data_IF_040427055207
#
_entry.id   IF_040427055207
#
_cell.length_a   1.000
_cell.length_b   1.000
_cell.length_c   1.000
_cell.angle_alpha   90.00
_cell.angle_beta   90.00
_cell.angle_gamma   90.00
#
_symmetry.space_group_name_H-M   'P 1'
#
loop_
_entity.id
_entity.type
_entity.pdbx_description
1 polymer ?
#
# COMPACT_ATOMS: atom_id res chain seq x y z
N UNK A 1 -9.56 2.25 17.96
CA UNK A 1 -8.45 1.49 17.28
C UNK A 1 -7.83 2.12 16.24
N UNK A 2 -6.65 2.57 16.04
CA UNK A 2 -5.64 3.57 15.63
C UNK A 2 -4.46 3.17 15.03
N UNK A 3 -4.11 1.57 14.86
CA UNK A 3 -3.17 1.38 15.16
C UNK A 3 -2.47 0.67 13.78
N UNK A 4 -3.53 0.47 12.43
CA UNK A 4 -2.74 0.42 11.38
C UNK A 4 -2.54 1.27 10.30
N UNK A 5 -3.14 2.62 10.41
CA UNK A 5 -3.44 3.78 9.43
C UNK A 5 -2.59 4.53 9.73
N UNK A 6 -1.79 4.71 11.04
CA UNK A 6 -0.75 5.60 11.20
C UNK A 6 0.75 5.12 11.19
N UNK A 7 0.88 3.89 10.94
CA UNK A 7 2.20 3.12 10.17
C UNK A 7 2.87 4.03 9.15
N UNK A 8 1.76 4.56 8.08
CA UNK A 8 2.27 5.55 6.80
C UNK A 8 2.51 6.48 6.78
N UNK A 9 2.47 7.43 8.23
CA UNK A 9 3.38 8.61 8.29
C UNK A 9 4.69 9.08 8.56
N UNK A 10 4.80 7.46 9.39
CA UNK A 10 6.01 7.41 10.06
C UNK A 10 6.27 6.87 9.27
N UNK A 11 6.55 6.14 8.05
CA UNK A 11 7.27 5.77 6.89
C UNK A 11 8.12 6.83 6.39
N UNK A 12 6.43 7.55 5.90
CA UNK A 12 6.99 8.56 4.23
C UNK A 12 7.11 9.68 5.18
N UNK A 13 7.48 9.74 6.61
CA UNK A 13 8.43 10.89 6.82
C UNK A 13 9.54 10.40 7.13
N UNK A 14 9.77 9.04 7.41
CA UNK A 14 11.19 8.60 7.40
C UNK A 14 11.80 8.23 5.89
N UNK A 15 11.35 8.22 4.89
CA UNK A 15 11.66 8.34 3.59
C UNK A 15 11.63 10.18 3.43
N UNK A 16 10.66 10.98 3.67
CA UNK A 16 11.69 12.43 3.52
C UNK A 16 12.61 12.56 3.80
N UNK A 17 12.77 12.31 5.41
CA UNK A 17 14.04 12.55 6.22
C UNK A 17 15.14 12.36 5.00
N UNK A 18 15.06 10.98 5.14
CA UNK A 18 15.88 10.05 4.25
C UNK A 18 16.43 11.57 2.85
N UNK A 19 15.38 12.06 2.14
CA UNK A 19 15.92 12.58 1.41
C UNK A 19 16.45 14.45 1.07
N UNK A 20 15.66 14.71 1.98
CA UNK A 20 16.05 16.12 2.49
C UNK A 20 17.98 15.39 3.18
N UNK A 21 17.65 14.73 4.07
CA UNK A 21 19.44 14.71 3.85
C UNK A 21 20.75 13.96 3.09
N UNK A 22 20.49 12.94 1.99
CA UNK A 22 20.68 13.08 0.61
C UNK A 22 20.91 14.13 -0.10
N UNK A 23 20.62 15.44 0.20
CA UNK A 23 20.68 16.50 -0.70
C UNK A 23 19.42 16.38 -1.83
N UNK A 24 18.29 16.02 -1.64
CA UNK A 24 16.77 15.98 -2.40
C UNK A 24 16.82 15.26 -3.57
N UNK A 25 17.81 14.05 -3.60
CA UNK A 25 17.71 13.03 -5.26
C UNK A 25 16.67 13.64 -6.13
N UNK A 26 16.28 13.56 -7.61
CA UNK A 26 15.37 13.30 -8.28
C UNK A 26 14.44 12.18 -8.18
N UNK A 27 14.63 11.26 -7.48
CA UNK A 27 14.28 10.17 -7.52
C UNK A 27 14.91 9.01 -6.88
N UNK A 28 13.62 8.08 -6.37
CA UNK A 28 14.13 6.73 -5.69
C UNK A 28 15.25 6.29 -5.96
N UNK A 29 15.75 5.59 -7.22
CA UNK A 29 17.35 5.34 -7.35
C UNK A 29 18.69 5.81 -7.01
N UNK A 30 18.31 7.28 -7.24
CA UNK A 30 19.36 7.92 -6.47
C UNK A 30 19.23 8.69 -5.15
N UNK A 31 18.31 8.42 -4.45
CA UNK A 31 18.23 8.30 -3.27
C UNK A 31 19.00 6.87 -2.52
N UNK A 32 18.89 5.58 -3.12
CA UNK A 32 18.88 4.74 -2.09
C UNK A 32 20.82 4.04 -3.00
N UNK A 33 20.86 4.44 -4.06
CA UNK A 33 22.72 4.83 -4.31
C UNK A 33 23.01 5.89 -3.54
N UNK A 34 22.94 6.85 -3.08
CA UNK A 34 23.17 8.02 -1.99
C UNK A 34 23.51 7.12 -0.35
N UNK A 35 21.99 6.69 -0.15
CA UNK A 35 21.99 5.85 0.83
C UNK A 35 22.94 4.60 1.36
N UNK A 36 22.97 4.25 0.00
CA UNK A 36 24.20 2.76 0.03
C UNK A 36 25.56 3.41 0.69
N UNK A 37 26.08 4.49 -0.69
CA UNK A 37 27.20 4.92 -0.60
C UNK A 37 27.61 5.68 0.77
N UNK A 38 26.41 6.13 1.66
CA UNK A 38 26.63 6.52 3.28
C UNK A 38 26.90 5.28 3.77
N UNK A 39 26.42 3.96 3.19
CA UNK A 39 26.61 2.69 4.35
C UNK A 39 25.38 3.10 5.20
N UNK A 40 24.06 3.66 5.27
CA UNK A 40 22.89 3.67 5.74
C UNK A 40 22.43 2.24 5.28
N UNK A 41 22.08 1.60 4.03
CA UNK A 41 21.91 0.80 3.87
C UNK A 41 23.13 -0.53 4.10
N UNK A 42 23.20 -1.61 4.74
CA UNK A 42 24.30 -2.66 4.95
C UNK A 42 22.97 -3.68 5.24
N UNK A 43 23.58 -4.59 4.49
CA UNK A 43 22.67 -5.74 3.88
C UNK A 43 23.00 -6.87 5.62
N UNK A 44 23.64 -6.14 6.51
CA UNK A 44 23.87 -7.37 7.81
C UNK A 44 22.90 -6.30 8.80
N UNK A 45 22.14 -4.95 8.41
CA UNK A 45 21.61 -4.42 9.61
C UNK A 45 20.30 -3.97 8.75
N UNK A 46 19.84 -5.04 8.91
CA UNK A 46 18.42 -5.16 7.96
C UNK A 46 17.14 -4.19 8.45
N UNK A 47 17.21 -3.14 9.32
CA UNK A 47 15.96 -2.82 9.68
C UNK A 47 15.22 -1.95 8.88
N UNK A 48 15.76 -1.42 8.08
CA UNK A 48 16.07 -0.22 6.63
C UNK A 48 15.15 -0.92 5.42
N UNK A 49 15.91 -1.97 5.52
CA UNK A 49 15.49 -2.73 4.26
C UNK A 49 14.56 -3.95 4.64
N UNK A 50 14.12 -4.32 5.61
CA UNK A 50 12.76 -4.89 6.42
C UNK A 50 11.59 -4.31 5.84
N UNK A 51 11.71 -3.24 6.21
CA UNK A 51 10.83 -1.71 6.24
C UNK A 51 10.74 -1.24 4.95
N UNK A 52 11.11 -1.20 4.23
CA UNK A 52 10.98 -0.91 2.76
C UNK A 52 10.47 -2.33 1.76
N UNK A 53 10.50 -3.69 2.10
CA UNK A 53 9.87 -4.57 1.87
C UNK A 53 8.40 -4.74 2.15
N UNK A 54 8.14 -4.36 3.48
CA UNK A 54 7.26 -4.33 3.98
C UNK A 54 6.32 -3.16 3.64
N UNK A 55 6.42 -2.44 3.43
CA UNK A 55 6.22 -0.98 2.40
C UNK A 55 5.29 -1.68 1.15
N UNK A 56 6.35 -2.22 0.24
CA UNK A 56 5.91 -2.79 -0.91
C UNK A 56 4.71 -3.87 -0.90
N UNK A 57 4.92 -4.63 -0.03
CA UNK A 57 4.21 -6.01 -0.26
C UNK A 57 3.07 -5.07 0.41
N UNK A 58 2.48 -4.35 1.30
CA UNK A 58 1.56 -3.48 1.40
C UNK A 58 0.66 -2.76 0.18
N UNK A 59 1.86 -1.94 -0.41
CA UNK A 59 1.30 -1.37 -1.50
C UNK A 59 0.75 -2.89 -2.72
N UNK A 60 1.22 -4.15 -2.85
CA UNK A 60 0.61 -4.97 -3.30
C UNK A 60 -0.64 -5.19 -2.64
N UNK A 61 -1.06 -5.46 -1.10
CA UNK A 61 -2.25 -6.17 -0.92
C UNK A 61 -3.14 -4.90 -1.12
N UNK A 62 -2.89 -3.38 -1.27
CA UNK A 62 -4.07 -2.99 -1.30
C UNK A 62 -4.05 -2.19 -2.86
N UNK A 63 -3.08 -2.92 -3.78
CA UNK A 63 -3.47 -2.98 -5.28
C UNK A 63 -4.78 -4.32 -5.55
N UNK A 64 -4.23 -5.53 -4.65
CA UNK A 64 -5.04 -6.70 -4.65
C UNK A 64 -6.99 -6.31 -4.69
N UNK A 65 -6.83 -6.06 -2.62
CA UNK A 65 -7.71 -5.60 -2.84
C UNK A 65 -8.73 -4.56 -3.47
N UNK A 66 -8.44 -3.23 -3.73
CA UNK A 66 -8.65 -2.25 -4.79
C UNK A 66 -9.24 -3.53 -5.84
N UNK A 67 -8.27 -4.00 -6.22
CA UNK A 67 -8.71 -4.60 -8.00
C UNK A 67 -10.02 -6.09 -7.58
N UNK A 68 -10.21 -6.64 -6.14
CA UNK A 68 -11.69 -7.15 -6.15
C UNK A 68 -12.68 -6.51 -5.77
N UNK A 69 -12.63 -5.00 -5.18
CA UNK A 69 -13.06 -4.36 -5.43
C UNK A 69 -13.86 -3.53 -6.59
N UNK A 70 -13.13 -3.02 -7.67
CA UNK A 70 -13.33 -2.79 -8.52
C UNK A 70 -14.05 -4.08 -9.70
N UNK A 71 -13.81 -5.11 -9.50
CA UNK A 71 -14.80 -6.40 -10.00
C UNK A 71 -15.99 -6.08 -9.50
N UNK A 72 -17.03 -6.23 -10.92
CA UNK A 72 -18.39 -6.51 -10.14
C UNK A 72 -18.71 -7.61 -9.53
N UNK A 73 -18.12 -8.56 -9.68
CA UNK A 73 -18.10 -10.42 -9.17
C UNK A 73 -17.28 -10.18 -7.81
N UNK A 74 -17.14 -9.29 -7.00
CA UNK A 74 -15.81 -9.13 -6.28
C UNK A 74 -16.84 -9.90 -4.85
N UNK A 75 -15.85 -10.67 -3.65
CA UNK A 75 -16.36 -10.49 -2.64
C UNK A 75 -16.23 -10.17 -1.82
N UNK A 76 -16.44 -10.58 -0.84
CA UNK A 76 -16.55 -9.47 0.63
C UNK A 76 -15.03 -9.28 0.86
N UNK A 77 -14.92 -7.75 1.43
CA UNK A 77 -13.55 -6.75 1.17
C UNK A 77 -12.89 -8.05 2.46
N UNK A 78 -13.65 -8.34 3.30
CA UNK A 78 -12.73 -9.42 4.57
C UNK A 78 -12.42 -10.22 4.03
N UNK A 79 -12.62 -11.50 3.06
CA UNK A 79 -11.89 -12.33 2.45
C UNK A 79 -11.33 -12.04 1.32
N UNK A 80 -11.50 -11.03 0.55
CA UNK A 80 -10.22 -10.47 -0.80
C UNK A 80 -9.22 -9.70 0.11
N UNK A 81 -9.70 -9.18 1.54
CA UNK A 81 -8.28 -8.04 1.71
C UNK A 81 -7.49 -9.64 2.54
N UNK A 82 -8.35 -10.69 3.16
CA UNK A 82 -7.48 -12.01 3.74
C UNK A 82 -6.79 -13.00 2.46
N UNK A 83 -7.30 -12.99 1.53
CA UNK A 83 -6.25 -13.43 0.09
C UNK A 83 -5.02 -12.56 -0.05
N UNK A 84 -5.64 -11.50 -0.10
CA UNK A 84 -4.55 -10.37 -0.36
C UNK A 84 -3.66 -10.15 0.82
N UNK A 85 -3.63 -10.61 2.16
CA UNK A 85 -3.12 -10.69 2.82
C UNK A 85 -2.24 -11.75 3.25
N UNK A 86 -2.53 -13.21 3.00
CA UNK A 86 -1.46 -14.42 3.23
C UNK A 86 -0.72 -14.23 1.87
N UNK A 87 -0.99 -13.88 0.58
CA UNK A 87 0.23 -13.71 -0.24
C UNK A 87 1.07 -12.36 -0.05
N UNK A 88 1.05 -11.43 0.51
CA UNK A 88 1.79 -10.08 -0.06
C UNK A 88 2.32 -9.83 1.48
N UNK A 89 1.61 -10.04 2.96
CA UNK A 89 2.14 -9.68 3.93
C UNK A 89 1.93 -10.55 4.83
N UNK A 90 1.69 -11.46 4.74
CA UNK A 90 1.12 -12.27 6.23
C UNK A 90 2.71 -13.04 6.45
N UNK A 91 3.52 -13.48 4.88
CA UNK A 91 4.97 -14.44 5.18
C UNK A 91 6.04 -13.23 6.18
N UNK A 92 5.73 -11.60 6.41
CA UNK A 92 6.73 -11.19 7.16
C UNK A 92 6.08 -10.42 8.19
N UNK A 93 5.29 -11.21 8.71
CA UNK A 93 4.28 -11.00 9.96
C UNK A 93 4.74 -11.94 11.10
N UNK A 94 4.99 -11.99 12.49
CA UNK A 94 4.81 -12.81 13.21
C UNK A 94 3.82 -13.06 13.73
N UNK A 95 3.68 -13.96 14.13
CA UNK A 95 1.79 -14.81 14.81
C UNK A 95 1.25 -13.20 15.90
N UNK A 96 1.48 -12.73 16.31
CA UNK A 96 0.91 -11.70 17.20
C UNK A 96 0.42 -10.82 16.38
N UNK A 97 1.53 -10.28 14.57
CA UNK A 97 0.97 -9.18 13.90
C UNK A 97 -0.05 -9.79 12.82
N UNK A 98 -0.24 -11.34 12.50
CA UNK A 98 -1.37 -12.35 12.02
C UNK A 98 -2.39 -12.50 12.33
N UNK A 99 -2.88 -11.98 14.15
CA UNK A 99 -4.02 -12.36 15.01
C UNK A 99 -4.25 -11.21 14.31
N UNK A 100 -3.50 -9.77 14.98
CA UNK A 100 -3.84 -8.39 14.71
C UNK A 100 -4.46 -8.19 13.69
N UNK A 101 -3.72 -8.17 12.01
CA UNK A 101 -4.61 -7.96 11.21
C UNK A 101 -5.59 -8.75 10.96
N UNK A 102 -5.36 -9.87 10.85
CA UNK A 102 -7.20 -10.55 10.49
C UNK A 102 -8.41 -10.41 11.77
N UNK A 103 -7.80 -9.79 12.91
CA UNK A 103 -8.86 -9.49 13.50
C UNK A 103 -9.42 -7.80 12.76
N UNK A 104 -8.16 -7.31 12.04
CA UNK A 104 -8.75 -5.74 11.48
C UNK A 104 -9.61 -6.04 10.37
N UNK A 105 -9.02 -6.86 9.52
CA UNK A 105 -9.75 -7.23 8.00
C UNK A 105 -11.26 -7.80 8.34
N UNK A 106 -11.46 -8.67 9.49
CA UNK A 106 -13.02 -9.01 10.02
C UNK A 106 -13.84 -7.62 9.89
N UNK A 107 -13.08 -6.37 10.21
CA UNK A 107 -14.19 -5.46 10.92
C UNK A 107 -13.82 -4.85 9.83
N UNK A 108 -13.69 -4.77 8.18
CA UNK A 108 -13.96 -4.30 7.10
C UNK A 108 -15.59 -3.69 6.74
N UNK A 109 -15.93 -2.78 5.81
CA UNK A 109 -16.78 -2.18 5.63
C UNK A 109 -17.45 -3.38 4.95
N UNK A 110 -19.27 -2.84 4.63
CA UNK A 110 -19.52 -4.38 3.57
C UNK A 110 -18.88 -3.68 1.91
N UNK A 111 -18.85 -4.20 0.83
CA UNK A 111 -18.30 -3.37 -0.12
C UNK A 111 -19.28 -2.52 -0.78
N UNK A 112 -20.60 -2.15 -0.50
CA UNK A 112 -21.21 -1.00 -0.82
C UNK A 112 -20.92 -0.15 -0.19
N UNK A 113 -20.69 -0.09 1.02
CA UNK A 113 -20.10 1.18 2.05
C UNK A 113 -18.77 1.28 1.58
N UNK A 114 -17.88 0.50 1.21
CA UNK A 114 -16.55 0.89 1.03
C UNK A 114 -16.77 1.59 -0.36
N UNK A 115 -17.11 1.37 -1.55
CA UNK A 115 -17.02 1.81 -2.59
C UNK A 115 -18.13 3.39 -2.28
N UNK A 116 -19.37 3.30 -1.94
CA UNK A 116 -19.92 4.31 -1.69
C UNK A 116 -18.94 5.66 -0.79
N UNK A 117 -18.29 5.74 0.54
CA UNK A 117 -17.50 6.34 0.95
C UNK A 117 -15.80 6.72 -0.49
N UNK A 118 -15.61 6.07 -1.29
CA UNK A 118 -14.50 6.30 -2.31
C UNK A 118 -15.11 7.30 -3.13
N UNK A 119 -16.60 7.13 -3.05
CA UNK A 119 -17.58 7.96 -3.90
C UNK A 119 -17.54 9.36 -3.37
N UNK A 120 -17.31 9.57 -2.30
CA UNK A 120 -17.61 11.04 -1.61
C UNK A 120 -16.42 12.26 -2.06
N UNK A 121 -16.80 13.59 -1.87
CA UNK A 121 -15.91 13.92 -2.34
C UNK A 121 -14.46 14.32 -1.51
N UNK A 122 -13.48 15.16 -1.58
CA UNK A 122 -12.83 15.54 -0.58
C UNK A 122 -13.49 15.93 0.41
N UNK A 123 -12.65 16.07 1.88
CA UNK A 123 -12.90 16.48 2.74
C UNK A 123 -12.67 18.35 2.35
N UNK A 124 -13.74 19.32 2.76
CA UNK A 124 -13.53 20.44 2.31
C UNK A 124 -13.98 21.11 1.01
N UNK A 125 -14.85 20.05 0.01
CA UNK A 125 -15.33 20.32 -1.39
C UNK A 125 -16.54 20.25 -0.60
N UNK A 126 -17.60 20.96 -0.92
CA UNK A 126 -18.99 21.05 -0.95
C UNK A 126 -19.34 19.62 -2.16
N UNK A 127 -20.07 18.94 -1.88
CA UNK A 127 -20.46 17.54 -3.04
C UNK A 127 -21.67 18.68 -4.17
N UNK A 128 -20.98 19.16 -5.10
CA UNK A 128 -21.37 19.65 -6.28
C UNK A 128 -22.43 18.39 -6.27
N UNK A 129 -23.95 19.02 -6.40
CA UNK A 129 -24.72 18.07 -6.73
C UNK A 129 -24.48 17.34 -7.86
N UNK A 130 -23.79 16.46 -7.54
CA UNK A 130 -23.76 15.23 -8.18
C UNK A 130 -24.85 14.59 -9.48
N UNK A 131 -25.56 15.30 -10.26
CA UNK A 131 -26.59 14.87 -11.11
C UNK A 131 -25.91 13.83 -12.11
N UNK A 132 -26.06 12.62 -10.91
CA UNK A 132 -25.49 11.36 -11.52
C UNK A 132 -26.20 10.33 -10.51
N UNK A 133 -27.36 8.83 -11.35
CA UNK A 133 -27.61 8.26 -10.45
C UNK A 133 -26.76 7.80 -9.74
N UNK A 134 -26.84 7.45 -8.60
CA UNK A 134 -25.79 6.45 -7.78
C UNK A 134 -25.42 5.47 -8.31
N UNK A 135 -25.53 4.40 -9.09
CA UNK A 135 -25.03 3.55 -9.64
C UNK A 135 -23.97 3.85 -10.75
N UNK A 136 -24.27 5.09 -11.45
CA UNK A 136 -22.92 5.90 -12.68
C UNK A 136 -22.19 6.28 -11.78
N UNK A 137 -21.86 7.01 -10.29
CA UNK A 137 -20.92 7.41 -9.94
C UNK A 137 -20.03 6.03 -9.19
N UNK A 138 -20.75 5.05 -8.86
CA UNK A 138 -20.23 3.86 -8.36
C UNK A 138 -19.48 3.18 -9.59
N UNK A 139 -20.11 3.51 -11.01
CA UNK A 139 -19.38 2.84 -11.78
C UNK A 139 -18.11 3.41 -12.59
N UNK A 140 -17.77 5.12 -12.37
CA UNK A 140 -16.85 5.78 -12.15
C UNK A 140 -16.09 5.62 -11.09
N UNK A 141 -16.43 5.61 -10.40
CA UNK A 141 -15.54 4.66 -8.94
C UNK A 141 -14.58 3.95 -9.29
N UNK A 142 -15.25 2.47 -9.58
CA UNK A 142 -14.89 1.04 -9.92
C UNK A 142 -13.59 1.41 -10.93
N UNK A 143 -14.30 2.52 -12.19
CA UNK A 143 -13.22 2.38 -13.66
C UNK A 143 -11.44 3.23 -13.21
N UNK A 144 -12.25 4.10 -11.68
CA UNK A 144 -11.11 4.98 -11.65
C UNK A 144 -10.13 3.95 -10.74
N UNK A 145 -10.78 2.93 -9.78
CA UNK A 145 -9.99 1.91 -9.22
C UNK A 145 -9.17 1.05 -10.03
N UNK A 146 -9.94 0.41 -11.19
CA UNK A 146 -8.91 -0.50 -11.87
C UNK A 146 -7.59 0.51 -12.62
N UNK A 147 -7.86 1.99 -12.88
CA UNK A 147 -6.66 2.53 -13.53
C UNK A 147 -5.71 2.19 -12.55
N UNK A 148 -5.74 2.93 -10.54
CA UNK A 148 -5.24 3.18 -10.00
C UNK A 148 -4.26 1.65 -9.61
N UNK A 149 -5.40 1.29 -9.62
CA UNK A 149 -4.71 -0.79 -9.29
C UNK A 149 -3.55 -0.82 -10.46
N UNK A 150 -3.81 -0.52 -11.55
CA UNK A 150 -2.71 -0.87 -12.65
C UNK A 150 -1.50 0.34 -12.34
N UNK A 151 -1.33 0.83 -12.15
CA UNK A 151 -0.59 1.69 -11.57
C UNK A 151 0.32 1.17 -10.41
N UNK A 152 -0.22 1.25 -9.48
CA UNK A 152 0.14 0.40 -8.32
C UNK A 152 1.28 -0.53 -8.13
N UNK A 153 0.41 -1.36 -8.95
CA UNK A 153 1.40 -2.61 -9.76
C UNK A 153 2.83 -2.34 -10.38
N UNK A 154 2.49 -1.50 -11.37
CA UNK A 154 3.30 -1.32 -11.76
C UNK A 154 4.38 -0.24 -11.42
N UNK A 155 4.12 0.28 -10.24
CA UNK A 155 5.22 1.53 -9.15
C UNK A 155 5.86 0.16 -8.15
N UNK A 156 4.83 -0.87 -7.77
CA UNK A 156 5.64 -2.02 -6.88
C UNK A 156 6.63 -3.17 -7.86
N UNK A 157 5.94 -3.68 -8.97
CA UNK A 157 7.21 -4.22 -9.96
C UNK A 157 8.80 -3.75 -9.85
N UNK A 158 8.30 -1.87 -10.48
CA UNK A 158 9.85 -1.12 -10.68
C UNK A 158 10.62 -0.97 -9.17
N UNK A 159 10.11 -1.04 -8.28
CA UNK A 159 10.27 -0.73 -6.92
C UNK A 159 10.91 -1.75 -6.51
N UNK A 160 10.44 -3.35 -6.83
CA UNK A 160 10.82 -4.70 -6.22
C UNK A 160 12.28 -4.57 -7.23
N UNK A 161 12.27 -4.46 -8.50
CA UNK A 161 13.19 -4.68 -9.71
C UNK A 161 14.03 -3.95 -8.85
N UNK A 162 14.11 -2.18 -8.98
CA UNK A 162 15.61 -1.50 -8.44
C UNK A 162 15.89 -1.94 -6.76
N UNK A 163 14.98 -2.36 -5.80
CA UNK A 163 15.82 -3.19 -4.92
C UNK A 163 16.41 -4.22 -5.29
N UNK A 164 16.41 -5.02 -5.80
CA UNK A 164 17.19 -6.31 -6.28
C UNK A 164 18.68 -6.04 -7.06
N UNK A 165 18.37 -5.10 -8.02
CA UNK A 165 19.58 -4.49 -8.86
C UNK A 165 20.41 -3.89 -7.81
N UNK A 166 20.18 -3.16 -6.81
CA UNK A 166 21.14 -2.77 -5.43
C UNK A 166 21.63 -3.67 -4.71
N UNK A 167 21.27 -5.01 -4.62
CA UNK A 167 21.22 -6.17 -3.20
C UNK A 167 20.15 -5.26 -2.09
N UNK A 168 19.48 -5.06 -2.24
CA UNK A 168 18.90 -4.41 -1.07
C UNK A 168 17.28 -5.27 -1.03
N UNK A 169 17.08 -6.03 -1.31
CA UNK A 169 16.17 -6.80 -1.42
C UNK A 169 16.20 -7.96 0.53
N UNK A 170 15.18 -7.44 1.09
CA UNK A 170 14.81 -8.76 2.50
C UNK A 170 14.23 -9.33 2.20
N UNK A 171 14.86 -10.88 2.12
CA UNK A 171 13.51 -12.02 1.68
C UNK A 171 12.72 -13.31 2.60
N UNK A 172 13.56 -12.50 4.28
CA UNK A 172 13.67 -13.37 5.17
C UNK A 172 12.19 -13.19 5.93
N UNK A 173 11.71 -14.35 6.05
CA UNK A 173 10.01 -14.43 6.19
C UNK A 173 10.31 -14.81 8.27
N UNK A 174 9.28 -14.43 9.06
CA UNK A 174 8.61 -14.65 10.45
C UNK A 174 7.87 -15.50 10.50
#
# INVERSE_FOLDING_TARGET
>A
MRLVVRCDAHNTRTVRESWERHGRPAGLRRLLEAEAAAGVQQPALLEEAARRRLRDTMKRFWAELASGLSDARGGSPAALGSLAYDREVAPFHGWVLRGTFRAALAALPSREAMLSALSLPPPGEEAAEAEGEPQARREAVRAELEGWVAVLRRVADAVESLLAELGLRDDRQL
#
